data_IF_437064382642
#
_entry.id   IF_437064382642
#
_cell.length_a   1.000
_cell.length_b   1.000
_cell.length_c   1.000
_cell.angle_alpha   90.00
_cell.angle_beta   90.00
_cell.angle_gamma   90.00
#
_symmetry.space_group_name_H-M   'P 1'
#
loop_
_entity.id
_entity.type
_entity.pdbx_description
1 polymer ?
#
# COMPACT_ATOMS: atom_id res chain seq x y z
N UNK A 1 25.30 3.04 6.74
CA UNK A 1 24.13 4.04 6.62
C UNK A 1 23.37 4.21 5.36
N UNK A 2 22.28 4.08 5.59
CA UNK A 2 21.02 3.76 4.44
C UNK A 2 20.54 5.33 4.47
N UNK A 3 20.93 5.99 2.93
CA UNK A 3 20.48 7.46 2.81
C UNK A 3 19.31 7.13 2.49
N UNK A 4 17.83 7.38 3.15
CA UNK A 4 16.65 7.53 1.93
C UNK A 4 16.55 9.10 1.81
N UNK A 5 16.17 9.53 0.94
CA UNK A 5 15.67 10.96 0.41
C UNK A 5 14.38 10.91 0.18
N UNK A 6 13.71 12.01 0.88
CA UNK A 6 12.38 12.08 0.81
C UNK A 6 12.21 12.87 -0.05
N UNK A 7 11.07 12.45 -1.43
CA UNK A 7 11.16 12.95 -2.57
C UNK A 7 9.32 13.32 -2.93
N UNK A 8 9.14 14.30 -3.13
CA UNK A 8 7.50 15.09 -3.76
C UNK A 8 6.69 14.21 -4.80
N UNK A 9 6.07 13.29 -4.61
CA UNK A 9 5.42 12.27 -4.92
C UNK A 9 3.66 13.15 -5.82
N UNK A 10 2.82 12.63 -6.31
CA UNK A 10 1.80 12.70 -6.79
C UNK A 10 0.49 13.21 -5.48
N UNK A 11 1.40 12.52 -4.72
CA UNK A 11 0.13 12.72 -3.44
C UNK A 11 1.17 13.26 -2.09
N UNK A 12 1.57 13.79 -2.27
CA UNK A 12 2.56 14.34 -1.65
C UNK A 12 3.87 13.89 -1.19
N UNK A 13 4.97 13.93 -0.07
CA UNK A 13 6.13 13.44 -0.03
C UNK A 13 6.39 11.94 0.16
N UNK A 14 6.68 11.25 -0.19
CA UNK A 14 7.61 10.01 -0.49
C UNK A 14 8.50 9.45 -0.10
N UNK A 15 9.02 8.04 0.47
CA UNK A 15 10.19 7.64 0.47
C UNK A 15 10.26 6.52 -0.90
N UNK A 16 11.04 6.71 -1.69
CA UNK A 16 11.71 5.95 -2.84
C UNK A 16 12.56 4.59 -2.26
N UNK A 17 12.31 3.61 -2.57
CA UNK A 17 12.87 2.41 -2.17
C UNK A 17 13.01 1.95 -3.86
N UNK A 18 14.27 0.83 -3.34
CA UNK A 18 14.67 -0.20 -4.39
C UNK A 18 13.39 -0.78 -5.45
N UNK A 19 12.33 -1.17 -4.77
CA UNK A 19 10.87 -2.06 -5.27
C UNK A 19 10.04 -1.31 -5.08
N UNK A 20 9.55 -0.16 -4.96
CA UNK A 20 8.44 0.07 -4.49
C UNK A 20 8.33 2.15 -4.18
N UNK A 21 7.18 2.62 -3.33
CA UNK A 21 7.73 3.77 -1.96
C UNK A 21 6.84 3.79 -1.50
N UNK A 22 7.34 4.35 -0.23
CA UNK A 22 6.52 4.75 0.68
C UNK A 22 5.81 6.00 1.15
N UNK A 23 4.62 6.10 1.02
CA UNK A 23 3.78 7.58 1.07
C UNK A 23 3.31 8.24 2.41
N UNK A 24 3.51 9.42 2.68
CA UNK A 24 3.31 10.13 3.94
C UNK A 24 1.25 10.03 3.49
N UNK A 25 0.70 10.00 4.21
CA UNK A 25 -0.95 9.91 4.57
C UNK A 25 -1.39 10.70 5.74
N UNK A 26 -1.97 11.50 5.70
CA UNK A 26 -3.08 12.47 6.21
C UNK A 26 -3.47 11.95 7.09
N UNK A 27 -4.06 11.73 8.55
CA UNK A 27 -4.80 11.07 9.23
C UNK A 27 -6.26 10.54 8.99
N UNK A 28 -6.74 9.67 8.72
CA UNK A 28 -8.02 9.58 7.79
C UNK A 28 -8.83 9.23 9.28
N UNK A 29 -8.46 9.51 10.29
CA UNK A 29 -9.66 8.90 11.69
C UNK A 29 -8.88 9.22 12.92
N UNK A 30 -9.69 9.64 14.04
CA UNK A 30 -8.84 9.50 15.64
C UNK A 30 -8.07 8.73 15.75
N UNK A 31 -7.87 7.39 15.53
CA UNK A 31 -6.75 6.14 16.17
C UNK A 31 -5.46 6.73 15.76
N UNK A 32 -5.09 7.83 15.26
CA UNK A 32 -4.07 8.45 14.87
C UNK A 32 -3.26 8.07 14.02
N UNK A 33 -1.10 7.72 14.03
CA UNK A 33 -0.48 7.61 13.36
C UNK A 33 -0.27 6.09 12.79
N UNK A 34 -0.73 5.18 12.20
CA UNK A 34 -0.71 4.22 11.86
C UNK A 34 -0.30 3.94 10.04
N UNK A 35 0.40 2.56 9.65
CA UNK A 35 0.31 2.61 8.35
C UNK A 35 -1.49 1.67 7.93
N UNK A 36 -2.05 3.05 7.35
CA UNK A 36 -3.09 2.43 6.70
C UNK A 36 -3.05 2.43 5.04
N UNK A 37 -2.30 2.38 4.54
CA UNK A 37 -2.24 2.36 3.23
C UNK A 37 -0.67 1.29 2.85
N UNK A 38 -0.67 0.55 2.29
CA UNK A 38 0.29 0.33 1.37
C UNK A 38 0.49 -0.40 -0.18
N UNK A 39 1.13 0.35 -1.06
CA UNK A 39 1.27 -0.06 -2.33
C UNK A 39 2.16 -0.98 -2.68
N UNK A 40 1.54 -2.32 -3.01
CA UNK A 40 2.51 -2.99 -3.43
C UNK A 40 2.71 -3.61 -5.27
N UNK A 41 3.80 -3.05 -5.65
CA UNK A 41 4.13 -4.03 -7.02
C UNK A 41 4.29 -5.14 -6.99
N UNK A 42 3.48 -6.01 -7.98
CA UNK A 42 3.93 -7.56 -7.90
C UNK A 42 3.60 -7.50 -9.38
N UNK A 43 4.30 -9.12 -10.09
CA UNK A 43 4.40 -8.96 -11.33
C UNK A 43 3.22 -10.14 -11.89
N UNK A 44 1.79 -10.35 -10.94
CA UNK A 44 0.54 -11.10 -11.05
C UNK A 44 -0.04 -10.48 -9.81
N UNK A 45 -0.86 -9.61 -10.07
CA UNK A 45 -2.05 -9.00 -9.17
C UNK A 45 -3.34 -10.04 -9.14
N UNK A 46 -3.58 -10.75 -10.04
CA UNK A 46 -4.56 -11.05 -10.28
C UNK A 46 -4.47 -12.79 -8.72
N UNK A 47 -3.30 -12.96 -8.59
CA UNK A 47 -3.46 -14.98 -7.88
C UNK A 47 -3.36 -13.79 -6.38
N UNK A 48 -3.21 -12.90 -6.06
CA UNK A 48 -3.53 -12.43 -4.53
C UNK A 48 -4.47 -11.87 -4.57
N UNK A 49 -4.98 -11.31 -5.58
CA UNK A 49 -6.40 -10.67 -5.18
C UNK A 49 -7.44 -12.08 -4.93
N UNK A 50 -7.34 -13.25 -6.24
CA UNK A 50 -7.60 -14.52 -6.39
C UNK A 50 -7.66 -15.32 -4.96
N UNK A 51 -6.85 -15.31 -4.14
CA UNK A 51 -6.37 -15.98 -2.51
C UNK A 51 -7.18 -15.01 -1.83
N UNK A 52 -6.81 -13.90 -1.53
CA UNK A 52 -7.50 -12.87 -0.96
C UNK A 52 -9.31 -12.93 -0.77
N UNK A 53 -9.66 -13.29 -2.02
CA UNK A 53 -10.97 -13.77 -2.18
C UNK A 53 -12.05 -15.22 -1.31
N UNK A 54 -10.77 -16.12 -1.70
CA UNK A 54 -11.15 -17.73 -1.31
C UNK A 54 -10.55 -17.56 0.09
N UNK A 55 -10.21 -16.48 0.69
CA UNK A 55 -10.18 -16.41 2.08
C UNK A 55 -11.24 -15.95 2.58
N UNK A 56 -11.96 -15.08 1.87
CA UNK A 56 -12.95 -14.42 2.84
C UNK A 56 -12.64 -12.87 3.02
N UNK A 57 -11.33 -12.19 2.60
CA UNK A 57 -11.18 -10.61 2.69
C UNK A 57 -11.83 -10.36 2.38
N UNK A 58 -11.84 -8.75 2.77
CA UNK A 58 -12.59 -7.78 2.02
C UNK A 58 -11.65 -7.12 0.78
N UNK A 59 -12.21 -6.96 -0.60
CA UNK A 59 -11.36 -7.01 -1.70
C UNK A 59 -12.36 -5.69 -2.54
N UNK A 60 -11.48 -4.80 -2.82
CA UNK A 60 -12.41 -3.95 -3.06
C UNK A 60 -11.64 -3.32 -4.36
N UNK A 61 -11.57 -3.04 -5.89
CA UNK A 61 -11.08 -2.59 -7.04
C UNK A 61 -9.57 -3.74 -7.20
N UNK A 62 -8.19 -3.49 -7.57
CA UNK A 62 -7.10 -3.55 -7.15
C UNK A 62 -6.98 -3.96 -5.36
N UNK A 63 -7.36 -3.39 -4.25
CA UNK A 63 -7.33 -3.48 -3.03
C UNK A 63 -7.72 -4.69 -2.34
N UNK A 64 -7.15 -4.74 -1.48
CA UNK A 64 -7.17 -6.09 0.18
C UNK A 64 -7.17 -5.07 1.60
N UNK A 65 -8.23 -5.44 2.41
CA UNK A 65 -8.03 -4.99 3.78
C UNK A 65 -7.51 -6.13 4.41
N UNK A 66 -6.70 -5.59 5.49
CA UNK A 66 -6.08 -6.96 6.40
C UNK A 66 -5.89 -5.66 7.51
N UNK A 67 -6.43 -6.62 8.87
CA UNK A 67 -6.23 -5.85 9.85
C UNK A 67 -6.14 -4.21 10.21
N UNK A 68 -6.91 -3.59 9.23
CA UNK A 68 -7.08 -2.44 9.20
C UNK A 68 -6.19 -1.57 8.05
N UNK A 69 -5.54 -2.19 7.81
CA UNK A 69 -4.91 -1.76 6.68
C UNK A 69 -4.97 -1.97 4.97
N UNK A 70 -5.24 -1.30 4.02
CA UNK A 70 -5.26 -1.32 2.80
C UNK A 70 -4.14 -1.83 1.86
N UNK A 71 -4.11 -2.63 1.49
CA UNK A 71 -3.12 -3.04 0.37
C UNK A 71 -3.48 -2.79 -0.94
N UNK A 72 -2.87 -1.84 -1.95
CA UNK A 72 -3.29 -1.66 -3.08
C UNK A 72 -2.33 -2.30 -3.87
N UNK A 73 -2.38 -3.37 -5.00
CA UNK A 73 -1.61 -3.72 -5.89
C UNK A 73 -1.85 -3.87 -7.06
N UNK A 74 -0.44 -3.17 -7.51
CA UNK A 74 -0.13 -2.34 -8.91
C UNK A 74 0.85 -3.10 -9.49
N UNK A 75 0.65 -3.21 -11.15
CA UNK A 75 1.96 -3.97 -11.75
C UNK A 75 3.33 -3.45 -11.37
N UNK A 76 4.49 -4.88 -11.58
CA UNK A 76 5.68 -3.72 -11.28
C UNK A 76 6.26 -3.66 -12.03
#
# INVERSE_FOLDING_TARGET
MLIFQVEEGAYGPELRLARGHIRFVEPVDANGTGIVGLDLAMADLNVALGEAKKLGLPVTGNAVDICGTRFFLGAA
#
